data_IF_549229868992
#
_entry.id   IF_549229868992
#
_cell.length_a   1.000
_cell.length_b   1.000
_cell.length_c   1.000
_cell.angle_alpha   90.00
_cell.angle_beta   90.00
_cell.angle_gamma   90.00
#
_symmetry.space_group_name_H-M   'P 1'
#
loop_
_entity.id
_entity.type
_entity.pdbx_description
1 polymer ?
#
# COMPACT_ATOMS: atom_id res chain seq x y z
N UNK A 1 -13.20 -23.91 11.49
CA UNK A 1 -12.44 -22.72 10.20
C UNK A 1 -11.88 -22.21 11.31
N UNK A 2 -10.48 -21.98 10.54
CA UNK A 2 -9.54 -22.21 11.80
C UNK A 2 -8.62 -19.68 11.44
N UNK A 3 -8.85 -19.84 10.14
CA UNK A 3 -8.47 -18.16 9.68
C UNK A 3 -9.97 -17.99 8.65
N UNK A 4 -10.45 -16.82 8.15
CA UNK A 4 -11.34 -16.32 7.57
C UNK A 4 -10.58 -15.72 6.25
N UNK A 5 -10.70 -15.88 5.39
CA UNK A 5 -9.86 -15.13 3.76
C UNK A 5 -11.31 -14.51 3.47
N UNK A 6 -11.31 -13.18 3.57
CA UNK A 6 -12.68 -12.31 3.48
C UNK A 6 -11.95 -11.64 2.12
N UNK A 7 -12.70 -12.23 0.81
CA UNK A 7 -12.78 -11.04 -0.63
C UNK A 7 -12.92 -9.84 -0.62
N UNK A 8 -13.42 -8.92 -0.22
CA UNK A 8 -13.92 -7.88 -0.60
C UNK A 8 -13.24 -6.74 -1.17
N UNK A 9 -13.78 -5.77 -2.47
CA UNK A 9 -13.62 -4.60 -3.26
C UNK A 9 -14.88 -4.01 -4.03
N UNK A 10 -14.58 -4.77 -5.61
CA UNK A 10 -15.80 -4.03 -6.56
C UNK A 10 -15.88 -5.03 -7.23
N UNK A 11 -16.81 -5.01 -7.99
CA UNK A 11 -17.37 -5.96 -9.12
C UNK A 11 -16.52 -5.94 -10.30
N UNK A 12 -16.57 -6.52 -11.41
CA UNK A 12 -15.71 -6.30 -12.78
C UNK A 12 -16.56 -5.38 -13.44
N UNK A 13 -15.85 -4.22 -14.01
CA UNK A 13 -16.07 -3.02 -14.65
C UNK A 13 -14.97 -2.91 -15.71
N UNK A 14 -15.74 -1.67 -16.82
CA UNK A 14 -14.61 -1.16 -17.78
C UNK A 14 -15.04 -0.39 -18.25
N UNK A 15 -14.21 1.18 -18.37
CA UNK A 15 -14.66 2.59 -18.16
C UNK A 15 -15.65 2.93 -17.66
N UNK A 16 -16.47 4.05 -18.13
CA UNK A 16 -17.46 4.62 -17.69
C UNK A 16 -18.49 4.04 -16.17
N UNK A 17 -18.45 2.90 -17.00
CA UNK A 17 -19.63 2.00 -15.60
C UNK A 17 -19.06 1.86 -14.78
N UNK A 18 -17.49 2.16 -14.16
CA UNK A 18 -16.48 1.97 -13.14
C UNK A 18 -16.67 3.42 -12.35
N UNK A 19 -16.88 4.24 -13.04
CA UNK A 19 -16.95 5.62 -13.07
C UNK A 19 -18.04 5.51 -11.23
N UNK A 20 -17.54 6.12 -10.37
CA UNK A 20 -17.89 6.13 -8.70
C UNK A 20 -17.94 7.13 -7.81
N UNK A 21 -18.69 7.48 -7.53
CA UNK A 21 -19.53 8.96 -6.41
C UNK A 21 -19.13 8.45 -5.09
N UNK A 22 -18.00 7.73 -4.55
CA UNK A 22 -17.42 7.25 -3.55
C UNK A 22 -16.45 6.12 -3.79
N UNK A 23 -15.71 6.30 -2.44
CA UNK A 23 -14.54 5.23 -2.54
C UNK A 23 -14.82 4.29 -1.26
N UNK A 24 -15.81 4.60 -0.74
CA UNK A 24 -16.39 3.78 0.63
C UNK A 24 -16.50 2.28 0.17
N UNK A 25 -16.29 1.05 0.36
CA UNK A 25 -17.04 0.04 0.43
C UNK A 25 -18.95 -0.45 0.52
N UNK A 26 -19.40 -1.20 -0.02
CA UNK A 26 -20.47 -1.22 0.06
C UNK A 26 -21.11 -1.54 1.54
N UNK A 27 -22.14 -1.09 2.21
CA UNK A 27 -22.60 -0.76 3.11
C UNK A 27 -22.38 -2.68 3.32
N UNK A 28 -23.31 -3.59 2.71
CA UNK A 28 -23.20 -5.14 2.85
C UNK A 28 -21.86 -5.74 3.04
N UNK A 29 -20.90 -5.15 2.78
CA UNK A 29 -19.04 -5.81 2.70
C UNK A 29 -18.47 -5.45 3.64
N UNK A 30 -19.16 -3.96 4.26
CA UNK A 30 -18.84 -3.58 5.59
C UNK A 30 -19.45 -4.45 7.10
N UNK A 31 -20.06 -4.65 6.84
CA UNK A 31 -21.31 -5.26 7.36
C UNK A 31 -21.02 -7.09 7.46
N UNK A 32 -20.30 -7.25 6.49
CA UNK A 32 -19.83 -8.64 6.07
C UNK A 32 -18.60 -8.48 6.78
N UNK A 33 -17.67 -7.66 6.81
CA UNK A 33 -16.20 -7.84 7.71
C UNK A 33 -16.86 -7.14 9.04
N UNK A 34 -17.51 -6.65 9.56
CA UNK A 34 -17.94 -6.22 10.90
C UNK A 34 -18.30 -7.98 11.31
N UNK A 35 -19.16 -8.84 11.05
CA UNK A 35 -19.81 -9.69 11.15
C UNK A 35 -18.49 -10.97 11.42
N UNK A 36 -17.49 -10.79 10.22
CA UNK A 36 -16.30 -11.45 10.35
C UNK A 36 -15.22 -11.56 11.44
N UNK A 37 -14.95 -10.29 12.12
CA UNK A 37 -14.39 -9.40 12.77
C UNK A 37 -14.84 -10.11 14.54
N UNK A 38 -15.88 -10.07 14.52
CA UNK A 38 -16.53 -10.34 15.55
C UNK A 38 -16.53 -11.82 15.85
N UNK A 39 -16.62 -12.78 15.24
CA UNK A 39 -16.11 -13.82 15.37
C UNK A 39 -14.80 -14.31 16.33
N UNK A 40 -14.20 -13.14 16.23
CA UNK A 40 -12.74 -13.34 16.98
C UNK A 40 -11.67 -14.51 16.64
N UNK A 41 -11.96 -14.46 15.07
CA UNK A 41 -11.29 -15.43 13.87
C UNK A 41 -9.79 -14.94 13.40
N UNK A 42 -8.78 -15.42 13.19
CA UNK A 42 -7.68 -14.53 12.10
C UNK A 42 -9.08 -14.07 11.00
N UNK A 43 -8.54 -13.03 10.63
CA UNK A 43 -9.36 -12.34 9.28
C UNK A 43 -8.28 -11.82 8.19
N UNK A 44 -7.99 -12.12 6.92
CA UNK A 44 -7.14 -12.05 6.13
C UNK A 44 -7.91 -11.27 5.44
N UNK A 45 -7.83 -9.74 5.23
CA UNK A 45 -8.81 -9.07 4.18
C UNK A 45 -8.01 -9.46 2.95
N UNK A 46 -8.31 -9.92 1.91
CA UNK A 46 -7.80 -10.01 0.19
C UNK A 46 -9.01 -8.88 -0.45
N UNK A 47 -7.95 -7.36 -0.82
CA UNK A 47 -8.96 -6.61 -1.82
C UNK A 47 -8.77 -7.21 -3.45
N UNK A 48 -10.01 -7.23 -3.84
CA UNK A 48 -10.20 -7.21 -5.53
C UNK A 48 -10.13 -5.79 -5.92
N UNK A 49 -9.76 -4.97 -6.25
CA UNK A 49 -10.74 -3.41 -6.67
C UNK A 49 -9.47 -2.81 -7.61
N UNK A 50 -10.45 -1.76 -8.64
CA UNK A 50 -9.60 -1.28 -9.43
C UNK A 50 -8.85 0.18 -9.09
N UNK A 51 -9.09 0.43 -7.74
CA UNK A 51 -8.89 1.64 -7.28
C UNK A 51 -8.71 1.32 -5.89
N UNK A 52 -8.26 2.45 -4.68
CA UNK A 52 -8.20 2.36 -3.27
C UNK A 52 -9.60 2.26 -3.10
N UNK A 53 -10.34 1.89 -2.27
CA UNK A 53 -11.18 1.87 -1.35
C UNK A 53 -10.78 2.54 -0.44
N UNK A 54 -12.12 3.00 0.82
CA UNK A 54 -11.37 3.58 2.10
C UNK A 54 -12.04 2.23 2.85
N UNK A 55 -10.63 1.50 3.68
CA UNK A 55 -10.38 0.38 4.48
C UNK A 55 -9.99 1.22 6.02
N UNK A 56 -10.01 2.17 6.27
CA UNK A 56 -8.99 2.81 7.23
C UNK A 56 -9.61 1.71 8.96
N UNK A 57 -10.89 1.37 8.75
CA UNK A 57 -11.69 1.23 9.97
C UNK A 57 -11.47 -0.22 9.80
N UNK A 58 -11.24 -0.68 8.80
CA UNK A 58 -11.40 -2.53 8.18
C UNK A 58 -9.92 -2.87 8.87
N UNK A 59 -8.93 -2.50 8.08
CA UNK A 59 -7.62 -2.52 8.12
C UNK A 59 -7.12 -3.02 9.51
N UNK A 60 -7.21 -2.10 10.49
CA UNK A 60 -6.74 -2.01 11.92
C UNK A 60 -7.14 -2.94 12.94
N UNK A 61 -8.32 -4.03 11.69
CA UNK A 61 -8.82 -4.72 12.78
C UNK A 61 -8.48 -6.47 12.04
N UNK A 62 -8.26 -6.14 11.32
CA UNK A 62 -7.31 -7.14 10.47
C UNK A 62 -5.82 -7.61 10.21
N UNK A 63 -5.64 -9.09 10.61
CA UNK A 63 -4.52 -9.89 10.91
C UNK A 63 -3.55 -9.69 9.70
N UNK A 64 -4.15 -9.55 8.21
CA UNK A 64 -3.32 -9.33 7.45
C UNK A 64 -5.01 -8.73 6.13
N UNK A 65 -3.49 -7.57 5.51
CA UNK A 65 -4.49 -7.46 3.98
C UNK A 65 -3.48 -7.41 2.79
N UNK A 66 -3.97 -8.23 1.77
CA UNK A 66 -3.10 -8.20 0.81
C UNK A 66 -4.10 -6.93 -0.66
N UNK A 67 -3.19 -6.73 -0.86
CA UNK A 67 -4.16 -6.07 -2.47
C UNK A 67 -4.05 -7.04 -3.74
N UNK A 68 -4.99 -7.42 -4.15
CA UNK A 68 -4.99 -8.29 -5.54
C UNK A 68 -5.50 -7.84 -6.82
N UNK A 69 -5.97 -6.41 -6.53
CA UNK A 69 -6.38 -5.39 -7.58
C UNK A 69 -7.08 -6.48 -8.59
N UNK A 70 -7.16 -5.96 -9.83
CA UNK A 70 -8.02 -6.89 -10.88
C UNK A 70 -7.08 -8.17 -11.46
N UNK A 71 -6.85 -8.84 -11.01
CA UNK A 71 -5.88 -10.07 -10.88
C UNK A 71 -5.89 -10.96 -12.75
N UNK A 72 -7.12 -10.57 -13.09
CA UNK A 72 -7.24 -11.51 -14.68
C UNK A 72 -7.32 -12.60 -14.07
N UNK A 73 -7.49 -13.57 -15.41
CA UNK A 73 -8.03 -15.12 -15.39
C UNK A 73 -7.46 -15.99 -14.47
N UNK A 74 -6.12 -15.95 -14.21
CA UNK A 74 -5.52 -16.27 -13.30
C UNK A 74 -5.22 -15.89 -11.59
N UNK A 75 -6.22 -14.96 -11.59
CA UNK A 75 -6.06 -14.64 -10.29
C UNK A 75 -6.04 -14.82 -8.90
N UNK A 76 -6.95 -15.86 -9.03
CA UNK A 76 -6.80 -16.42 -8.18
C UNK A 76 -6.29 -18.10 -7.63
N UNK A 77 -5.46 -18.81 -9.25
CA UNK A 77 -4.00 -19.38 -8.29
C UNK A 77 -3.02 -18.45 -8.34
N UNK A 78 -2.93 -17.27 -8.69
CA UNK A 78 -1.81 -15.98 -7.60
C UNK A 78 -2.21 -16.09 -6.62
N UNK A 79 -3.43 -15.66 -6.23
CA UNK A 79 -4.13 -15.52 -4.59
C UNK A 79 -3.40 -16.49 -3.75
N UNK A 80 -3.86 -17.71 -4.35
CA UNK A 80 -3.71 -19.12 -3.77
C UNK A 80 -2.22 -19.49 -3.32
N UNK A 81 -1.20 -18.75 -4.56
CA UNK A 81 0.14 -19.07 -4.19
C UNK A 81 0.85 -18.06 -3.18
N UNK A 82 0.08 -16.86 -3.15
CA UNK A 82 0.43 -15.99 -2.12
C UNK A 82 0.39 -16.47 -1.06
N UNK A 83 -0.99 -16.82 -0.39
CA UNK A 83 -1.42 -17.27 1.14
C UNK A 83 -0.98 -18.03 1.24
N UNK A 84 -0.33 -19.38 0.83
CA UNK A 84 0.38 -20.74 0.62
C UNK A 84 2.04 -20.42 1.02
N UNK A 85 2.31 -18.92 0.70
CA UNK A 85 3.89 -19.04 0.44
C UNK A 85 4.45 -19.21 -0.56
N UNK A 86 3.51 -20.09 -1.64
CA UNK A 86 4.41 -21.03 -2.49
C UNK A 86 5.10 -19.52 -3.29
N UNK A 87 4.02 -18.45 -3.40
CA UNK A 87 5.34 -17.28 -4.11
C UNK A 87 5.01 -16.12 -2.68
N UNK A 88 6.36 -15.47 -2.72
CA UNK A 88 6.59 -14.07 -1.39
C UNK A 88 6.27 -12.90 -2.48
N UNK A 89 4.97 -12.01 -2.11
CA UNK A 89 4.89 -11.08 -2.50
C UNK A 89 5.98 -10.08 -2.29
N UNK A 90 6.09 -9.47 -3.61
CA UNK A 90 7.25 -8.24 -4.09
C UNK A 90 6.28 -6.60 -4.72
N UNK A 91 4.69 -6.96 -4.37
CA UNK A 91 4.50 -5.78 -5.34
C UNK A 91 4.58 -4.28 -4.36
N UNK A 92 4.54 -3.14 -4.62
CA UNK A 92 5.00 -1.69 -4.05
C UNK A 92 3.59 -1.09 -4.89
N UNK A 93 2.88 -0.44 -3.73
CA UNK A 93 1.95 0.38 -4.81
C UNK A 93 2.51 1.78 -5.49
N UNK A 94 1.73 1.90 -6.52
CA UNK A 94 2.09 2.86 -7.42
C UNK A 94 1.20 3.90 -7.23
N UNK A 95 0.65 4.29 -6.07
CA UNK A 95 -0.10 5.51 -5.54
C UNK A 95 0.04 5.17 -3.93
N UNK A 96 -0.16 6.48 -3.77
CA UNK A 96 -0.62 6.52 -2.06
C UNK A 96 -2.21 6.39 -1.66
N UNK A 97 -1.74 5.40 -1.09
CA UNK A 97 -3.04 4.90 -0.57
C UNK A 97 -4.56 5.65 0.74
N UNK A 98 -5.32 6.22 0.24
CA UNK A 98 -5.85 7.53 0.91
C UNK A 98 -6.19 6.85 2.10
N UNK A 99 -6.07 7.91 3.36
CA UNK A 99 -6.68 7.14 4.87
C UNK A 99 -8.35 7.42 4.88
N UNK A 100 -8.41 8.66 3.99
CA UNK A 100 -10.59 9.71 4.03
C UNK A 100 -10.25 9.61 2.38
N UNK A 101 -11.66 9.75 2.12
CA UNK A 101 -11.85 9.90 0.71
C UNK A 101 -11.41 10.96 0.56
N UNK A 102 -11.36 12.21 0.60
CA UNK A 102 -10.41 13.38 0.23
C UNK A 102 -9.17 13.45 0.51
N UNK A 103 -8.53 12.54 1.10
CA UNK A 103 -6.83 12.77 0.89
C UNK A 103 -6.09 12.10 -0.02
N UNK A 104 -6.17 12.77 -0.95
CA UNK A 104 -5.84 12.04 -2.35
C UNK A 104 -4.72 12.82 -2.69
N UNK A 105 -3.50 12.99 -1.69
CA UNK A 105 -2.41 13.66 -1.87
C UNK A 105 -1.51 12.31 -2.74
N UNK A 106 -0.81 12.93 -3.76
CA UNK A 106 0.70 12.02 -4.29
C UNK A 106 1.53 12.50 -3.49
N UNK A 107 2.85 11.14 -3.67
CA UNK A 107 4.18 11.27 -3.17
C UNK A 107 4.80 13.01 -3.21
N UNK A 108 4.80 13.09 -4.63
CA UNK A 108 5.48 14.26 -4.81
C UNK A 108 4.29 16.21 -4.00
N UNK A 109 4.13 15.97 -3.44
CA UNK A 109 3.09 16.92 -2.95
C UNK A 109 4.33 18.09 -2.49
N UNK A 110 3.82 19.02 -2.30
CA UNK A 110 4.50 20.62 -1.84
C UNK A 110 5.02 20.12 -0.25
N UNK A 111 5.82 20.79 0.10
CA UNK A 111 6.09 20.78 1.11
C UNK A 111 4.97 21.65 2.24
N UNK A 112 4.27 22.80 1.82
CA UNK A 112 3.15 23.71 2.29
C UNK A 112 1.87 22.78 2.56
N UNK A 113 1.83 21.54 1.74
CA UNK A 113 1.26 20.65 2.12
C UNK A 113 1.29 19.31 3.34
N UNK A 114 2.39 19.60 4.39
CA UNK A 114 2.88 18.58 5.24
C UNK A 114 2.57 19.81 6.43
N UNK A 115 2.08 21.44 6.48
CA UNK A 115 1.76 22.45 7.53
C UNK A 115 1.06 21.60 8.93
N UNK A 116 0.91 21.72 9.47
CA UNK A 116 -0.30 21.01 10.81
C UNK A 116 -1.16 22.15 10.32
N UNK A 117 -2.63 21.53 10.65
CA UNK A 117 -3.64 22.46 10.99
C UNK A 117 -3.69 23.02 11.97
N UNK A 118 -2.86 24.63 12.41
CA UNK A 118 -2.57 24.72 13.42
C UNK A 118 -4.05 26.31 14.04
N UNK A 119 -5.32 25.49 14.39
CA UNK A 119 -6.09 26.37 14.37
C UNK A 119 -6.45 26.20 16.17
N UNK A 120 -5.76 26.13 16.71
CA UNK A 120 -5.67 26.31 18.18
C UNK A 120 -6.27 25.23 18.88
N UNK A 121 -6.57 23.60 18.39
CA UNK A 121 -6.71 22.80 18.54
C UNK A 121 -5.47 21.30 18.31
N UNK A 122 -4.70 21.05 19.19
CA UNK A 122 -3.60 20.21 19.19
C UNK A 122 -3.77 18.75 19.02
N UNK A 123 -4.61 18.17 18.11
CA UNK A 123 -5.09 16.91 17.57
C UNK A 123 -5.40 16.77 16.70
N UNK A 124 -4.94 17.70 15.43
CA UNK A 124 -5.06 17.20 14.27
C UNK A 124 -4.09 16.73 13.59
N UNK A 125 -4.30 15.97 12.74
CA UNK A 125 -3.17 14.66 12.17
C UNK A 125 -2.35 15.44 11.14
N UNK A 126 -1.57 15.44 10.60
CA UNK A 126 -0.78 16.02 9.62
C UNK A 126 -1.40 15.56 8.17
N UNK A 127 -1.55 17.18 7.13
CA UNK A 127 -2.62 16.62 6.05
C UNK A 127 -2.28 15.63 5.16
N UNK A 128 -0.54 15.70 5.04
CA UNK A 128 0.27 13.89 4.75
C UNK A 128 0.10 12.81 5.50
N UNK A 129 -1.24 12.15 5.40
CA UNK A 129 -1.90 10.84 6.59
C UNK A 129 -2.02 9.74 6.04
N UNK A 130 -1.43 9.49 4.82
CA UNK A 130 -2.05 8.68 4.10
C UNK A 130 -2.67 7.18 4.78
N UNK A 131 -3.30 5.98 4.42
CA UNK A 131 -2.91 4.40 5.17
C UNK A 131 -1.80 3.97 4.97
N UNK A 132 -1.17 4.13 3.57
CA UNK A 132 -0.19 3.61 3.15
C UNK A 132 0.57 4.73 2.21
N UNK A 133 1.75 4.66 1.90
CA UNK A 133 2.56 6.16 1.42
C UNK A 133 3.00 4.98 -0.44
N UNK A 134 2.87 5.65 -1.08
CA UNK A 134 3.80 5.63 -2.35
C UNK A 134 4.86 4.55 -2.29
N UNK A 135 5.15 3.10 -3.18
CA UNK A 135 5.94 2.39 -2.68
C UNK A 135 5.85 2.00 -1.64
N UNK A 136 5.04 1.64 -0.87
CA UNK A 136 4.93 0.51 0.21
C UNK A 136 4.24 -0.66 -0.31
N UNK A 137 4.72 -1.45 0.36
CA UNK A 137 4.56 -3.12 0.20
C UNK A 137 5.40 -3.69 0.69
N UNK A 138 4.69 -4.81 1.30
CA UNK A 138 5.11 -5.77 2.79
C UNK A 138 6.12 -6.72 1.72
N UNK A 139 6.62 -7.81 2.26
CA UNK A 139 7.28 -9.60 1.87
C UNK A 139 6.84 -10.43 2.95
N UNK A 140 7.33 -11.63 3.06
CA UNK A 140 7.72 -12.75 3.43
C UNK A 140 8.88 -12.84 4.60
N UNK A 141 9.74 -11.69 3.83
CA UNK A 141 11.25 -11.97 4.19
C UNK A 141 11.75 -10.02 4.80
N UNK A 142 12.64 -10.09 5.57
CA UNK A 142 12.88 -8.66 5.03
C UNK A 142 14.20 -7.80 4.80
N UNK A 143 14.20 -6.93 4.00
CA UNK A 143 15.47 -6.56 3.76
C UNK A 143 16.11 -5.46 4.80
N UNK A 144 17.77 -5.14 4.57
CA UNK A 144 18.25 -4.58 5.10
C UNK A 144 18.87 -3.55 4.32
N UNK A 145 18.88 -2.32 4.31
CA UNK A 145 19.75 -1.42 3.33
C UNK A 145 20.63 -0.54 4.22
N UNK A 146 21.51 -0.41 3.40
CA UNK A 146 23.31 -0.43 3.87
C UNK A 146 24.44 0.47 3.19
N UNK A 147 25.22 1.39 3.79
CA UNK A 147 26.25 1.64 2.68
C UNK A 147 25.82 3.15 1.37
N UNK A 148 24.23 3.94 2.15
CA UNK A 148 24.22 4.46 0.82
C UNK A 148 25.35 5.51 0.46
N UNK A 149 25.75 5.94 -0.44
CA UNK A 149 27.28 6.80 -1.22
C UNK A 149 26.52 7.77 -2.56
N UNK A 150 26.69 8.82 -2.71
CA UNK A 150 26.30 9.41 -3.85
C UNK A 150 27.82 10.09 -4.22
N UNK A 151 28.02 9.49 -5.22
CA UNK A 151 29.28 10.95 -6.12
C UNK A 151 28.87 11.22 -7.32
N UNK A 152 29.52 12.32 -7.27
CA UNK A 152 29.58 13.03 -9.29
C UNK A 152 30.79 13.00 -9.58
N UNK A 153 31.23 12.75 -10.80
CA UNK A 153 31.92 13.07 -11.62
C UNK A 153 32.33 13.92 -11.60
N UNK A 154 31.57 15.50 -11.96
CA UNK A 154 31.81 16.86 -11.69
C UNK A 154 30.66 17.54 -11.79
N UNK A 155 31.25 18.60 -11.02
CA UNK A 155 29.94 19.51 -10.55
C UNK A 155 29.94 20.40 -11.45
N UNK A 156 29.17 19.38 -12.66
CA UNK A 156 28.55 20.61 -13.61
C UNK A 156 27.28 20.04 -13.60
N UNK A 157 26.24 20.69 -14.75
CA UNK A 157 25.35 20.70 -15.21
C UNK A 157 24.69 19.50 -15.67
N UNK A 158 26.31 18.85 -16.57
CA UNK A 158 26.20 17.54 -17.15
C UNK A 158 26.60 16.77 -16.27
N UNK A 159 27.34 17.00 -14.84
CA UNK A 159 27.80 15.97 -14.43
C UNK A 159 27.45 14.52 -13.88
N UNK A 160 27.82 13.38 -14.30
CA UNK A 160 26.79 12.24 -14.02
C UNK A 160 27.06 12.35 -12.07
N UNK A 161 25.65 11.50 -11.38
CA UNK A 161 25.73 11.30 -9.96
C UNK A 161 25.49 9.69 -10.20
N UNK A 162 26.47 9.30 -9.59
CA UNK A 162 26.41 7.73 -9.26
C UNK A 162 26.18 7.19 -7.62
N UNK A 163 24.51 6.89 -7.54
CA UNK A 163 24.11 6.70 -6.11
C UNK A 163 24.38 4.89 -5.83
N UNK A 164 24.93 4.37 -4.79
CA UNK A 164 25.14 3.01 -4.81
C UNK A 164 24.72 3.11 -3.21
N UNK A 165 23.77 1.62 -3.16
CA UNK A 165 23.60 1.34 -1.81
C UNK A 165 23.75 -0.03 -2.05
N UNK A 166 23.85 -0.70 -0.83
CA UNK A 166 24.02 -2.49 -0.36
C UNK A 166 22.51 -2.81 -0.07
N UNK A 167 21.91 -3.52 -0.96
CA UNK A 167 20.72 -4.22 -0.13
C UNK A 167 20.87 -5.68 0.04
N UNK A 168 20.63 -6.16 1.74
CA UNK A 168 20.51 -7.78 1.83
C UNK A 168 19.23 -7.76 2.00
N UNK A 169 18.83 -9.18 2.28
CA UNK A 169 17.61 -10.14 2.44
C UNK A 169 18.30 -10.90 3.74
N UNK A 170 17.39 -10.04 4.86
CA UNK A 170 17.50 -9.95 6.17
C UNK A 170 16.88 -11.62 7.20
N UNK A 171 16.04 -12.24 6.37
CA UNK A 171 15.05 -12.63 6.64
C UNK A 171 15.34 -14.54 6.14
N UNK A 172 14.45 -14.99 6.25
CA UNK A 172 14.46 -16.98 6.14
C UNK A 172 14.18 -17.63 4.83
N UNK A 173 13.26 -16.42 3.79
CA UNK A 173 13.02 -16.52 2.96
C UNK A 173 13.38 -16.09 1.68
N UNK A 174 13.44 -16.53 0.66
CA UNK A 174 13.68 -15.80 -0.63
C UNK A 174 12.60 -15.00 -1.13
N UNK A 175 12.96 -13.78 -1.36
CA UNK A 175 12.22 -12.48 -1.83
C UNK A 175 12.68 -11.68 -2.85
N UNK A 176 12.04 -10.93 -3.79
CA UNK A 176 12.20 -9.87 -4.19
C UNK A 176 11.69 -8.44 -3.69
N UNK A 177 12.84 -7.39 -3.86
CA UNK A 177 12.99 -6.23 -3.13
C UNK A 177 12.82 -5.03 -4.37
N UNK A 178 11.90 -3.56 -4.80
CA UNK A 178 11.96 -2.72 -5.24
C UNK A 178 12.90 -1.39 -4.51
N UNK A 179 13.72 -1.85 -4.99
CA UNK A 179 14.81 -0.33 -4.69
C UNK A 179 14.48 1.04 -5.06
N UNK A 180 13.82 1.99 -4.41
CA UNK A 180 13.15 3.03 -4.76
C UNK A 180 14.36 4.01 -4.44
N UNK A 181 14.55 4.89 -5.62
CA UNK A 181 15.59 5.89 -5.17
C UNK A 181 14.91 7.59 -5.78
N UNK A 182 14.50 8.37 -4.58
CA UNK A 182 13.87 9.68 -4.67
C UNK A 182 14.93 11.24 -4.43
N UNK A 183 14.55 12.07 -5.43
CA UNK A 183 15.35 13.15 -4.92
C UNK A 183 14.27 14.51 -4.88
N UNK A 184 15.25 15.52 -3.95
CA UNK A 184 14.78 16.42 -4.04
C UNK A 184 15.84 17.70 -4.25
N UNK A 185 14.88 18.82 -4.80
CA UNK A 185 15.72 19.85 -4.26
C UNK A 185 15.79 21.11 -3.69
N UNK A 186 16.41 21.51 -2.80
CA UNK A 186 15.96 22.64 -1.36
C UNK A 186 16.06 23.69 -1.88
#
# INVERSE_FOLDING_TARGET
>A
VDYIVLCLGENSYTEKPGDLNSLMLSENQQDLAEVAITTGKPVILVLNEGRPRIITNLEREMDAVLQLYLPGNHGGEALAEILTGATNPSGKLPYTYPRHVNDLIPYHHKFSENVPHNDGNEYLDPFFNPLYEFGHGLSYTTFAYSGLSVKASENSPNGELTVKVTVANTGDRDGAEVVQLYSTDV
#
